data_IF_239507448020
#
_entry.id   IF_239507448020
#
_cell.length_a   1.000
_cell.length_b   1.000
_cell.length_c   1.000
_cell.angle_alpha   90.00
_cell.angle_beta   90.00
_cell.angle_gamma   90.00
#
_symmetry.space_group_name_H-M   'P 1'
#
loop_
_entity.id
_entity.type
_entity.pdbx_description
1 polymer ?
#
# COMPACT_ATOMS: atom_id res chain seq x y z
N UNK A 1 -25.51 59.83 -2.68
CA UNK A 1 -24.35 58.89 -3.31
C UNK A 1 -22.78 58.87 -2.72
N UNK A 2 -22.90 57.88 -2.32
CA UNK A 2 -23.35 56.59 -1.98
C UNK A 2 -22.10 55.45 -1.03
N UNK A 3 -23.34 55.37 -0.11
CA UNK A 3 -23.25 54.09 0.84
C UNK A 3 -23.36 53.22 -0.51
N UNK A 4 -22.16 52.97 -1.11
CA UNK A 4 -21.77 51.61 -1.23
C UNK A 4 -20.99 50.69 -0.29
N UNK A 5 -22.26 50.38 1.09
CA UNK A 5 -22.35 50.06 2.54
C UNK A 5 -20.93 48.85 3.05
N UNK A 6 -19.88 49.11 3.35
CA UNK A 6 -18.77 48.51 3.92
C UNK A 6 -19.19 47.09 4.10
N UNK A 7 -20.76 46.88 4.82
CA UNK A 7 -21.15 45.79 4.76
C UNK A 7 -21.82 44.82 3.24
N UNK A 8 -22.31 45.69 2.72
CA UNK A 8 -21.97 45.35 0.98
C UNK A 8 -20.95 45.00 0.51
N UNK A 9 -19.97 45.38 0.96
CA UNK A 9 -18.52 45.08 0.32
C UNK A 9 -17.71 44.05 0.85
N UNK A 10 -17.93 44.01 2.00
CA UNK A 10 -18.04 42.49 3.11
C UNK A 10 -18.61 41.20 2.30
N UNK A 11 -19.83 41.31 2.30
CA UNK A 11 -20.64 40.47 2.00
C UNK A 11 -20.42 39.79 0.60
N UNK A 12 -20.13 40.61 -0.29
CA UNK A 12 -19.44 40.34 -1.34
C UNK A 12 -18.14 39.56 -2.04
N UNK A 13 -17.47 40.08 -0.88
CA UNK A 13 -16.15 39.47 -0.82
C UNK A 13 -16.20 38.11 0.01
N UNK A 14 -16.59 38.14 1.42
CA UNK A 14 -16.89 36.50 1.86
C UNK A 14 -17.37 36.07 1.17
N UNK A 15 -19.05 36.09 0.30
CA UNK A 15 -18.89 35.59 -0.88
C UNK A 15 -18.20 34.86 -2.24
N UNK A 16 -17.56 35.54 -2.33
CA UNK A 16 -16.68 35.52 -3.49
C UNK A 16 -15.37 34.12 -2.72
N UNK A 17 -14.94 34.49 -1.67
CA UNK A 17 -13.57 33.87 -1.20
C UNK A 17 -14.83 32.52 -0.91
N UNK A 18 -15.57 32.55 -0.39
CA UNK A 18 -16.30 31.11 0.08
C UNK A 18 -16.96 30.13 -1.13
N UNK A 19 -17.00 30.90 -2.54
CA UNK A 19 -17.19 29.95 -3.74
C UNK A 19 -15.64 29.81 -4.27
N UNK A 20 -14.44 30.43 -4.08
CA UNK A 20 -13.10 30.11 -4.54
C UNK A 20 -13.03 28.79 -3.70
N UNK A 21 -12.72 28.63 -1.92
CA UNK A 21 -12.92 28.16 -1.03
C UNK A 21 -13.85 26.63 -1.60
N UNK A 22 -14.61 26.71 -1.75
CA UNK A 22 -15.55 25.44 -2.16
C UNK A 22 -14.91 24.67 -3.65
N UNK A 23 -15.11 25.93 -4.87
CA UNK A 23 -13.80 25.28 -5.78
C UNK A 23 -12.41 24.49 -5.24
N UNK A 24 -11.95 25.09 -4.61
CA UNK A 24 -10.80 24.66 -4.34
C UNK A 24 -10.95 23.30 -3.39
N UNK A 25 -11.58 23.27 -2.31
CA UNK A 25 -12.32 21.76 -1.44
C UNK A 25 -12.36 20.92 -2.52
N UNK A 26 -13.11 20.74 -3.72
CA UNK A 26 -13.57 20.11 -4.96
C UNK A 26 -12.55 19.36 -5.53
N UNK A 27 -11.84 19.94 -6.00
CA UNK A 27 -10.22 20.11 -6.55
C UNK A 27 -9.25 19.37 -5.70
N UNK A 28 -9.11 19.68 -4.11
CA UNK A 28 -8.59 19.08 -3.23
C UNK A 28 -8.96 17.53 -3.16
N UNK A 29 -10.51 17.08 -3.03
CA UNK A 29 -11.12 16.28 -2.78
C UNK A 29 -10.58 15.07 -4.60
N UNK A 30 -10.87 15.56 -5.55
CA UNK A 30 -10.35 15.32 -6.25
C UNK A 30 -9.18 14.02 -6.71
N UNK A 31 -8.40 15.32 -6.25
CA UNK A 31 -6.47 15.08 -5.78
C UNK A 31 -6.19 13.77 -5.29
N UNK A 32 -6.92 13.65 -3.69
CA UNK A 32 -6.87 13.05 -2.60
C UNK A 32 -7.44 11.42 -3.21
N UNK A 33 -8.60 11.31 -4.13
CA UNK A 33 -9.48 10.03 -4.09
C UNK A 33 -7.76 9.84 -5.45
N UNK A 34 -7.59 10.80 -6.58
CA UNK A 34 -6.19 10.04 -7.35
C UNK A 34 -5.38 9.57 -6.48
N UNK A 35 -4.46 10.47 -5.38
CA UNK A 35 -3.37 9.41 -4.59
C UNK A 35 -3.67 8.33 -4.02
N UNK A 36 -5.20 8.41 -3.48
CA UNK A 36 -5.80 7.51 -2.29
C UNK A 36 -5.53 5.99 -3.33
N UNK A 37 -6.24 6.12 -4.87
CA UNK A 37 -5.96 4.99 -5.53
C UNK A 37 -4.32 4.45 -5.93
N UNK A 38 -4.07 5.48 -6.26
CA UNK A 38 -2.16 5.39 -6.97
C UNK A 38 -1.51 4.82 -5.56
N UNK A 39 -1.58 5.02 -4.60
CA UNK A 39 -1.28 4.53 -3.06
C UNK A 39 -1.16 2.31 -3.07
N UNK A 40 -3.31 2.26 -3.52
CA UNK A 40 -3.67 1.53 -2.99
C UNK A 40 -3.06 0.33 -4.19
N UNK A 41 -2.45 0.85 -5.55
CA UNK A 41 -2.06 0.07 -6.82
C UNK A 41 -0.60 -0.36 -6.45
N UNK A 42 0.05 1.06 -6.06
CA UNK A 42 1.63 0.48 -5.20
C UNK A 42 1.80 -0.36 -4.52
N UNK A 43 0.66 -0.25 -3.50
CA UNK A 43 1.15 -1.66 -2.37
C UNK A 43 0.95 -2.87 -3.13
N UNK A 44 0.19 -3.07 -4.01
CA UNK A 44 -0.52 -4.26 -4.78
C UNK A 44 0.78 -4.56 -5.73
N UNK A 45 1.35 -3.97 -6.33
CA UNK A 45 2.39 -3.87 -6.57
C UNK A 45 3.71 -4.31 -6.35
N UNK A 46 4.05 -3.39 -5.09
CA UNK A 46 5.12 -4.07 -4.35
C UNK A 46 4.95 -5.44 -3.93
N UNK A 47 3.17 -5.56 -3.40
CA UNK A 47 3.44 -7.00 -3.33
C UNK A 47 3.69 -8.02 -3.39
N UNK A 48 3.48 -8.48 -5.40
CA UNK A 48 3.57 -8.98 -6.41
C UNK A 48 4.83 -9.16 -6.63
N UNK A 49 5.77 -7.28 -6.42
CA UNK A 49 7.17 -7.86 -6.54
C UNK A 49 8.01 -8.66 -5.40
N UNK A 50 7.80 -7.98 -4.07
CA UNK A 50 8.03 -8.49 -3.18
C UNK A 50 7.54 -9.96 -3.27
N UNK A 51 6.76 -10.36 -3.07
CA UNK A 51 6.70 -12.15 -2.94
C UNK A 51 7.50 -12.65 -3.68
N UNK A 52 7.38 -12.49 -5.23
CA UNK A 52 8.14 -13.26 -6.14
C UNK A 52 9.72 -12.74 -6.05
N UNK A 53 10.34 -11.78 -5.70
CA UNK A 53 12.06 -11.75 -5.30
C UNK A 53 12.12 -12.23 -3.65
N UNK A 54 11.31 -12.61 -2.74
CA UNK A 54 11.38 -13.39 -1.39
C UNK A 54 11.54 -15.00 -2.03
N UNK A 55 10.81 -15.28 -2.81
CA UNK A 55 10.10 -16.44 -3.37
C UNK A 55 12.16 -16.96 -4.21
N UNK A 56 11.93 -16.62 -4.78
CA UNK A 56 13.50 -16.32 -5.71
C UNK A 56 14.63 -16.23 -4.59
N UNK A 57 14.63 -15.69 -3.59
CA UNK A 57 15.63 -15.94 -3.19
C UNK A 57 15.83 -17.16 -2.02
N UNK A 58 14.68 -17.83 -1.45
CA UNK A 58 13.98 -19.00 -0.87
C UNK A 58 14.56 -20.21 -1.73
N UNK A 59 14.36 -19.56 -2.79
CA UNK A 59 15.04 -20.68 -4.14
C UNK A 59 16.86 -20.56 -4.41
N UNK A 60 17.08 -19.95 -4.47
CA UNK A 60 18.55 -19.46 -4.42
C UNK A 60 19.28 -20.31 -3.50
N UNK A 61 18.99 -20.06 -2.04
CA UNK A 61 19.59 -20.04 -0.79
C UNK A 61 19.28 -21.98 -0.84
N UNK A 62 18.20 -22.75 -1.15
CA UNK A 62 17.66 -23.94 -1.38
C UNK A 62 18.96 -24.08 -2.58
N UNK A 63 19.03 -24.12 -3.72
CA UNK A 63 19.71 -24.62 -4.51
C UNK A 63 21.31 -24.05 -4.38
N UNK A 64 21.75 -23.49 -3.60
CA UNK A 64 23.18 -22.84 -2.90
C UNK A 64 23.51 -24.06 -1.58
N UNK A 65 22.68 -24.54 -1.29
CA UNK A 65 22.68 -25.79 -0.39
C UNK A 65 22.77 -26.69 -0.66
N UNK A 66 21.92 -26.98 -1.30
CA UNK A 66 21.45 -28.69 -2.49
C UNK A 66 22.81 -28.80 -3.42
N UNK A 67 23.45 -27.89 -4.41
CA UNK A 67 24.59 -27.86 -5.20
C UNK A 67 26.13 -27.72 -4.68
N UNK A 68 26.16 -27.10 -3.70
CA UNK A 68 27.78 -26.67 -2.97
C UNK A 68 27.75 -27.23 -1.42
N UNK A 69 26.81 -28.41 -1.40
CA UNK A 69 27.28 -29.06 0.15
C UNK A 69 28.38 -29.28 0.99
N UNK A 70 29.61 -29.66 0.20
CA UNK A 70 30.77 -30.21 0.62
C UNK A 70 32.01 -28.92 0.22
N UNK A 71 31.43 -27.75 -0.67
CA UNK A 71 32.03 -26.53 -0.43
C UNK A 71 31.22 -25.11 0.06
N UNK A 72 30.85 -25.26 0.68
CA UNK A 72 29.98 -24.41 1.73
C UNK A 72 30.69 -22.90 2.36
N UNK A 73 30.98 -21.76 1.27
CA UNK A 73 30.75 -20.85 2.21
C UNK A 73 29.85 -19.71 3.15
N UNK A 74 30.42 -19.98 3.82
CA UNK A 74 29.76 -19.95 5.70
C UNK A 74 29.32 -18.11 5.40
N UNK A 75 30.07 -17.63 4.78
CA UNK A 75 30.39 -16.14 4.69
C UNK A 75 28.86 -16.06 3.70
N UNK A 76 29.05 -16.50 3.04
CA UNK A 76 27.84 -16.19 1.27
C UNK A 76 26.54 -16.75 1.90
N UNK A 77 26.72 -18.29 2.84
CA UNK A 77 25.37 -18.37 3.45
C UNK A 77 24.70 -17.46 3.88
N UNK A 78 25.39 -16.90 5.73
CA UNK A 78 25.34 -15.88 6.08
C UNK A 78 24.19 -14.61 5.57
N UNK A 79 24.95 -14.27 4.19
CA UNK A 79 24.41 -12.94 3.88
C UNK A 79 23.15 -13.11 3.20
N UNK A 80 23.10 -14.75 2.48
CA UNK A 80 22.04 -14.92 1.76
C UNK A 80 20.58 -15.49 2.90
N UNK A 81 21.29 -15.57 4.23
CA UNK A 81 20.04 -15.36 5.26
C UNK A 81 19.79 -14.34 5.36
N UNK A 82 20.59 -13.52 6.19
CA UNK A 82 20.02 -12.21 6.49
C UNK A 82 19.19 -11.45 5.25
N UNK A 83 19.87 -11.57 3.61
CA UNK A 83 18.71 -11.10 2.87
C UNK A 83 17.62 -11.30 2.79
N UNK A 84 17.35 -12.87 3.43
CA UNK A 84 16.30 -13.96 3.29
C UNK A 84 15.09 -13.02 4.51
N UNK A 85 15.88 -13.42 5.16
CA UNK A 85 15.10 -11.99 6.56
C UNK A 85 14.59 -10.82 6.42
N UNK A 86 15.40 -9.68 5.38
CA UNK A 86 15.62 -8.44 5.43
C UNK A 86 14.15 -8.34 4.01
N UNK A 87 13.92 -9.49 3.12
CA UNK A 87 12.88 -9.74 1.97
C UNK A 87 11.75 -9.56 2.94
N UNK A 88 11.51 -10.76 4.05
CA UNK A 88 10.65 -11.24 4.38
C UNK A 88 9.73 -9.88 5.47
N UNK A 89 10.79 -9.43 6.08
CA UNK A 89 9.90 -8.05 6.53
C UNK A 89 9.78 -7.05 5.71
N UNK A 90 10.48 -6.63 4.33
CA UNK A 90 9.76 -5.87 3.61
C UNK A 90 8.34 -6.29 2.74
N UNK A 91 8.50 -7.84 3.34
CA UNK A 91 7.00 -8.58 2.72
C UNK A 91 5.97 -8.09 3.44
N UNK A 92 6.08 -8.25 4.65
CA UNK A 92 5.19 -7.89 6.06
C UNK A 92 4.80 -6.54 6.24
N UNK A 93 5.89 -5.77 5.98
CA UNK A 93 5.54 -4.15 5.65
C UNK A 93 4.49 -4.29 4.93
N UNK A 94 4.71 -4.46 3.71
CA UNK A 94 3.78 -4.20 2.06
C UNK A 94 2.45 -5.00 2.91
N UNK A 95 2.48 -5.86 3.49
CA UNK A 95 1.17 -6.51 3.87
C UNK A 95 0.23 -5.39 4.61
N UNK A 96 1.34 -4.82 5.54
CA UNK A 96 0.57 -3.89 6.16
C UNK A 96 0.08 -2.64 5.59
N UNK A 97 0.61 -2.46 4.78
CA UNK A 97 0.44 -1.02 4.04
C UNK A 97 -0.61 -1.16 2.99
N UNK A 98 -0.84 -2.07 2.33
CA UNK A 98 -2.30 -2.76 1.78
C UNK A 98 -3.48 -2.85 3.32
N UNK A 99 -2.95 -3.37 4.34
CA UNK A 99 -4.17 -3.22 4.98
C UNK A 99 -4.53 -1.90 6.00
N UNK A 100 -3.91 -0.94 5.69
CA UNK A 100 -4.00 0.55 5.88
C UNK A 100 -4.55 1.69 4.63
N UNK A 101 -3.94 1.01 3.94
CA UNK A 101 -4.00 1.23 2.74
C UNK A 101 -6.09 1.59 1.97
N UNK A 102 -7.01 0.55 2.60
CA UNK A 102 -7.81 0.12 2.43
C UNK A 102 -8.90 0.76 3.07
N UNK A 103 -10.26 1.10 2.78
CA UNK A 103 -10.98 1.89 3.75
C UNK A 103 -11.47 0.90 4.51
N UNK A 104 -12.00 -0.37 4.01
CA UNK A 104 -13.02 -0.95 5.17
C UNK A 104 -11.84 -2.25 5.16
N UNK A 105 -10.71 -2.62 6.12
CA UNK A 105 -10.30 -4.17 6.05
C UNK A 105 -10.96 -4.97 6.56
N UNK A 106 -11.89 -5.90 6.11
CA UNK A 106 -12.96 -7.02 6.73
C UNK A 106 -12.70 -8.14 5.62
N UNK A 107 -13.47 -9.30 6.73
CA UNK A 107 -13.56 -10.38 6.13
C UNK A 107 -14.46 -10.52 3.97
N UNK A 108 -15.09 -9.53 3.99
CA UNK A 108 -16.20 -9.10 2.46
C UNK A 108 -14.88 -8.85 1.90
N UNK A 109 -14.03 -7.35 2.28
CA UNK A 109 -13.36 -7.43 0.86
C UNK A 109 -11.78 -8.44 0.67
N UNK A 110 -11.56 -8.91 1.88
CA UNK A 110 -10.65 -10.48 1.25
C UNK A 110 -11.14 -10.87 0.56
N UNK A 111 -12.58 -11.89 0.97
CA UNK A 111 -13.69 -12.82 0.19
C UNK A 111 -14.00 -12.26 -1.24
N UNK A 112 -13.17 -10.67 -1.74
CA UNK A 112 -13.67 -9.71 -2.88
C UNK A 112 -12.14 -10.68 -3.27
N UNK A 113 -11.15 -10.24 -2.90
CA UNK A 113 -10.23 -10.34 -3.50
C UNK A 113 -9.47 -11.75 -3.70
N UNK A 114 -10.12 -12.96 -3.11
CA UNK A 114 -10.05 -14.68 -3.17
C UNK A 114 -10.89 -14.91 -4.72
N UNK A 115 -12.30 -13.89 -4.68
CA UNK A 115 -12.96 -14.36 -6.00
C UNK A 115 -12.71 -13.54 -7.23
N UNK A 116 -12.26 -12.59 -6.99
CA UNK A 116 -11.51 -11.86 -8.15
C UNK A 116 -10.18 -12.62 -8.44
N UNK A 117 -9.40 -13.66 -7.81
CA UNK A 117 -7.97 -13.94 -7.99
C UNK A 117 -7.10 -13.51 -7.90
N UNK A 118 -7.28 -12.47 -7.17
CA UNK A 118 -6.15 -11.63 -6.63
C UNK A 118 -4.90 -11.95 -5.68
N UNK A 119 -5.71 -12.70 -4.66
CA UNK A 119 -4.87 -13.86 -3.89
C UNK A 119 -5.64 -14.94 -3.94
N UNK A 120 -4.65 -16.05 -3.27
CA UNK A 120 -5.41 -17.47 -3.20
C UNK A 120 -5.87 -17.57 -1.85
N UNK A 121 -6.14 -18.28 -1.25
CA UNK A 121 -7.34 -18.35 -0.08
C UNK A 121 -6.14 -18.93 0.91
N UNK A 122 -4.95 -19.45 0.60
CA UNK A 122 -3.98 -19.78 1.93
C UNK A 122 -3.58 -18.34 1.77
N UNK A 123 -2.97 -17.52 0.85
CA UNK A 123 -2.79 -16.02 1.07
C UNK A 123 -3.68 -15.36 2.18
N UNK A 124 -4.80 -15.05 1.35
CA UNK A 124 -5.92 -14.89 2.59
C UNK A 124 -5.62 -14.93 4.11
N UNK A 125 -6.07 -16.48 4.27
CA UNK A 125 -5.41 -16.84 5.66
C UNK A 125 -4.21 -16.81 6.53
N UNK A 126 -3.30 -17.03 5.77
CA UNK A 126 -1.65 -16.67 6.42
C UNK A 126 -2.00 -15.20 6.96
N UNK A 127 -2.41 -14.28 5.55
CA UNK A 127 -1.17 -12.73 5.83
C UNK A 127 -2.11 -11.48 5.95
N UNK A 128 -3.82 -12.27 5.39
CA UNK A 128 -4.68 -11.05 5.72
C UNK A 128 -5.78 -11.08 6.19
N UNK A 129 -6.23 -12.21 6.46
CA UNK A 129 -7.32 -12.58 8.10
C UNK A 129 -7.25 -12.02 9.46
N UNK A 130 -5.16 -12.88 9.41
CA UNK A 130 -5.20 -12.43 10.97
C UNK A 130 -4.76 -10.70 11.06
N UNK A 131 -5.06 -9.84 10.23
CA UNK A 131 -5.13 -8.43 10.09
C UNK A 131 -6.48 -7.37 10.62
N UNK A 132 -7.66 -8.18 10.75
CA UNK A 132 -8.54 -7.39 10.63
C UNK A 132 -8.77 -7.53 11.90
N UNK A 133 -9.33 -6.27 12.25
CA UNK A 133 -8.77 -5.69 13.97
C UNK A 133 -10.38 -6.14 14.79
#
# INVERSE_FOLDING_TARGET
MGLFDLNSFLAVGGFIIGVVGLLYAFYQGSEKKKLEGFVKSQNWHLYSKTNNANGQLQLAVKLYRERYKDKLDPDVLANLEKSDAWCQDVFKEVIRQIQLSEKAFDSTLIDHWISTGKINEHHANALFRNLIP
#
